data_IF_631339689451
#
_entry.id   IF_631339689451
#
_cell.length_a   1.000
_cell.length_b   1.000
_cell.length_c   1.000
_cell.angle_alpha   90.00
_cell.angle_beta   90.00
_cell.angle_gamma   90.00
#
_symmetry.space_group_name_H-M   'P 1'
#
loop_
_entity.id
_entity.type
_entity.pdbx_description
1 polymer ?
#
# COMPACT_ATOMS: atom_id res chain seq x y z
N UNK A 1 27.35 -27.73 -38.91
CA UNK A 1 27.26 -26.35 -38.21
C UNK A 1 28.10 -26.61 -37.30
N UNK A 2 29.16 -26.08 -36.65
CA UNK A 2 29.96 -25.29 -35.69
C UNK A 2 28.70 -25.89 -34.09
N UNK A 3 28.83 -26.51 -32.92
CA UNK A 3 28.42 -26.47 -31.50
C UNK A 3 28.15 -25.27 -31.31
N UNK A 4 29.34 -23.87 -31.72
CA UNK A 4 29.45 -22.66 -31.04
C UNK A 4 28.29 -21.86 -31.73
N UNK A 5 27.96 -22.16 -33.25
CA UNK A 5 27.34 -21.55 -34.51
C UNK A 5 26.08 -21.50 -33.55
N UNK A 6 25.79 -22.76 -33.87
CA UNK A 6 24.37 -23.63 -33.00
C UNK A 6 23.69 -22.90 -31.28
N UNK A 7 24.48 -23.09 -31.16
CA UNK A 7 24.72 -22.28 -29.65
C UNK A 7 24.15 -20.96 -29.58
N UNK A 8 24.91 -19.76 -29.94
CA UNK A 8 24.92 -18.41 -30.42
C UNK A 8 23.22 -18.32 -31.25
N UNK A 9 23.55 -18.70 -32.32
CA UNK A 9 21.87 -18.94 -32.47
C UNK A 9 20.62 -19.14 -31.60
N UNK A 10 20.84 -20.42 -31.01
CA UNK A 10 19.86 -20.48 -30.02
C UNK A 10 19.54 -19.53 -28.83
N UNK A 11 21.29 -18.83 -28.42
CA UNK A 11 21.06 -17.32 -27.10
C UNK A 11 20.22 -16.35 -28.25
N UNK A 12 20.46 -16.13 -29.92
CA UNK A 12 20.10 -15.15 -30.19
C UNK A 12 18.15 -15.15 -30.33
N UNK A 13 17.78 -16.54 -30.79
CA UNK A 13 16.46 -16.95 -31.01
C UNK A 13 15.75 -16.63 -29.76
N UNK A 14 16.04 -17.07 -28.52
CA UNK A 14 15.82 -16.88 -26.96
C UNK A 14 15.92 -15.35 -26.78
N UNK A 15 16.70 -14.43 -26.82
CA UNK A 15 16.85 -13.27 -26.58
C UNK A 15 15.70 -12.26 -27.59
N UNK A 16 15.38 -13.24 -29.10
CA UNK A 16 14.43 -12.46 -29.23
C UNK A 16 13.11 -12.60 -28.89
N UNK A 17 12.80 -14.21 -28.68
CA UNK A 17 11.71 -14.49 -28.83
C UNK A 17 11.55 -13.73 -26.96
N UNK A 18 11.88 -13.85 -26.11
CA UNK A 18 11.97 -12.95 -24.68
C UNK A 18 11.70 -11.28 -24.37
N UNK A 19 12.26 -10.78 -25.90
CA UNK A 19 12.22 -8.96 -26.30
C UNK A 19 10.89 -9.11 -26.78
N UNK A 20 10.40 -10.20 -28.02
CA UNK A 20 8.92 -9.89 -28.60
C UNK A 20 8.02 -10.23 -27.46
N UNK A 21 8.26 -11.53 -26.76
CA UNK A 21 7.33 -11.61 -25.79
C UNK A 21 7.22 -10.61 -24.32
N UNK A 22 8.54 -9.73 -23.88
CA UNK A 22 8.28 -8.97 -23.26
C UNK A 22 7.37 -7.51 -23.82
N UNK A 23 7.79 -7.29 -25.59
CA UNK A 23 6.95 -5.75 -25.68
C UNK A 23 5.69 -6.39 -26.23
N UNK A 24 5.02 -7.54 -26.30
CA UNK A 24 3.58 -7.96 -26.81
C UNK A 24 3.24 -7.73 -25.30
N UNK A 25 3.43 -8.37 -24.31
CA UNK A 25 2.93 -9.05 -22.69
C UNK A 25 3.11 -7.74 -22.03
N UNK A 26 4.45 -7.01 -22.23
CA UNK A 26 4.03 -6.08 -21.01
C UNK A 26 3.24 -5.08 -20.70
N UNK A 27 2.95 -5.32 -19.60
CA UNK A 27 1.79 -4.20 -19.00
C UNK A 27 2.26 -2.62 -19.48
N UNK A 28 1.75 -1.63 -19.85
CA UNK A 28 1.87 -0.55 -20.32
C UNK A 28 2.80 0.37 -18.81
N UNK A 29 4.12 0.68 -18.91
CA UNK A 29 4.55 1.07 -17.91
C UNK A 29 4.84 2.63 -17.94
N UNK A 30 4.45 3.59 -16.91
CA UNK A 30 4.63 5.04 -17.19
C UNK A 30 6.42 4.86 -16.90
N UNK A 31 7.15 6.14 -18.35
CA UNK A 31 8.31 6.60 -18.04
C UNK A 31 8.76 6.95 -16.67
N UNK A 32 10.15 6.75 -16.63
CA UNK A 32 11.04 7.16 -15.86
C UNK A 32 10.68 8.32 -14.80
N UNK A 33 10.58 9.35 -16.47
CA UNK A 33 10.49 11.03 -15.90
C UNK A 33 9.11 10.92 -15.79
N UNK A 34 7.99 10.71 -16.46
CA UNK A 34 6.54 10.62 -16.01
C UNK A 34 6.49 10.06 -14.09
N UNK A 35 7.54 9.20 -13.93
CA UNK A 35 6.76 8.50 -12.90
C UNK A 35 7.56 9.36 -11.48
N UNK A 36 8.31 9.87 -11.96
CA UNK A 36 9.39 10.81 -11.28
C UNK A 36 8.89 12.27 -11.08
N UNK A 37 7.84 12.91 -11.92
CA UNK A 37 7.46 14.19 -11.94
C UNK A 37 6.34 14.67 -10.89
N UNK A 38 7.20 15.98 -10.33
CA UNK A 38 6.86 16.47 -9.36
C UNK A 38 7.41 16.23 -8.27
N UNK A 39 8.49 15.19 -8.18
CA UNK A 39 8.72 14.60 -6.52
C UNK A 39 9.25 15.68 -5.90
N UNK A 40 9.90 16.56 -6.69
CA UNK A 40 10.89 17.66 -6.03
C UNK A 40 10.19 18.59 -5.55
N UNK A 41 9.14 18.89 -6.04
CA UNK A 41 8.08 20.03 -5.90
C UNK A 41 7.18 19.67 -4.54
N UNK A 42 6.99 18.00 -4.82
CA UNK A 42 6.08 17.66 -3.79
C UNK A 42 6.55 17.45 -2.31
N UNK A 43 7.97 17.04 -2.22
CA UNK A 43 8.84 16.79 -1.65
C UNK A 43 9.14 18.32 -0.78
N UNK A 44 8.73 19.33 -1.35
CA UNK A 44 9.19 20.79 -1.14
C UNK A 44 8.01 21.33 0.12
N UNK A 45 6.98 21.46 -0.56
CA UNK A 45 5.79 21.62 -0.39
C UNK A 45 5.53 20.81 1.15
N UNK A 46 5.84 19.55 0.99
CA UNK A 46 5.56 18.77 2.41
C UNK A 46 6.33 18.66 3.72
N UNK A 47 7.67 19.24 3.36
CA UNK A 47 8.88 19.97 3.82
C UNK A 47 7.97 21.33 4.75
N UNK A 48 7.54 21.84 3.75
CA UNK A 48 7.03 23.31 4.73
C UNK A 48 6.00 22.95 5.66
N UNK A 49 4.70 22.27 5.16
CA UNK A 49 4.13 21.53 5.86
C UNK A 49 3.99 21.35 7.10
N UNK A 50 5.35 20.30 7.30
CA UNK A 50 5.76 20.01 8.56
C UNK A 50 6.50 20.67 9.71
N UNK A 51 6.84 21.83 8.75
CA UNK A 51 7.55 22.99 9.73
C UNK A 51 6.91 23.81 10.76
N UNK A 52 5.62 23.60 10.23
CA UNK A 52 4.28 24.76 10.35
C UNK A 52 2.91 23.68 11.58
N UNK A 53 3.13 22.69 11.01
CA UNK A 53 1.49 21.71 11.82
C UNK A 53 2.50 19.83 12.14
N UNK A 54 2.84 20.31 13.58
CA UNK A 54 3.34 18.97 14.12
C UNK A 54 2.00 17.81 14.93
N UNK A 55 0.83 18.34 14.02
CA UNK A 55 -0.47 17.27 13.87
C UNK A 55 -0.39 15.95 13.32
N UNK A 56 -1.05 15.62 13.34
CA UNK A 56 -1.58 14.50 12.42
C UNK A 56 -2.47 14.66 11.43
N UNK A 57 -1.94 14.21 9.92
CA UNK A 57 -2.65 14.62 9.24
C UNK A 57 -1.94 14.20 7.91
N UNK A 58 -2.75 13.75 7.00
CA UNK A 58 -2.46 13.03 5.73
C UNK A 58 -2.34 13.87 4.77
N UNK A 59 -1.81 13.55 3.12
CA UNK A 59 -1.97 14.46 1.86
C UNK A 59 -2.72 13.65 1.14
N UNK A 60 -3.55 14.38 0.09
CA UNK A 60 -3.42 13.55 -1.18
C UNK A 60 -2.73 14.69 -2.29
N UNK A 61 -2.59 13.65 -3.58
CA UNK A 61 -2.32 14.28 -4.93
C UNK A 61 -3.16 13.85 -5.74
N UNK A 62 -3.47 14.79 -6.38
CA UNK A 62 -4.58 14.62 -7.37
C UNK A 62 -3.95 13.95 -8.36
N UNK A 63 -2.97 14.59 -9.29
CA UNK A 63 -2.27 13.62 -10.61
C UNK A 63 -1.37 12.67 -9.91
N UNK A 64 -2.02 12.14 -8.59
CA UNK A 64 -0.96 10.47 -8.60
C UNK A 64 -1.00 9.27 -9.59
N UNK A 65 0.37 8.45 -9.57
CA UNK A 65 0.98 8.10 -10.60
C UNK A 65 0.67 6.33 -10.10
N UNK A 66 0.53 6.33 -8.83
CA UNK A 66 0.54 5.09 -8.46
C UNK A 66 -0.70 5.29 -7.02
N UNK A 67 -1.02 3.86 -6.59
CA UNK A 67 -1.43 3.88 -5.40
C UNK A 67 -0.45 4.22 -3.90
N UNK A 68 0.51 3.80 -4.01
CA UNK A 68 1.81 4.30 -3.32
C UNK A 68 2.58 5.40 -3.47
N UNK A 69 2.28 6.49 -4.04
CA UNK A 69 2.63 8.02 -4.15
C UNK A 69 3.15 8.81 -2.60
N UNK A 70 2.04 7.86 -1.71
CA UNK A 70 2.38 8.75 -0.15
C UNK A 70 4.22 8.26 0.13
N UNK A 71 4.46 6.91 0.05
CA UNK A 71 5.40 6.35 0.14
C UNK A 71 6.73 6.67 -0.76
N UNK A 72 6.20 6.83 -1.70
CA UNK A 72 7.21 7.45 -2.97
C UNK A 72 7.91 9.00 -2.42
N UNK A 73 6.86 9.77 -2.57
CA UNK A 73 7.40 11.14 -1.96
C UNK A 73 7.13 11.70 -0.40
N UNK A 74 7.41 10.65 0.43
CA UNK A 74 7.67 10.48 1.65
C UNK A 74 6.04 11.48 2.69
N UNK A 75 5.22 11.01 2.10
CA UNK A 75 4.08 11.78 2.87
C UNK A 75 2.86 10.38 3.11
N UNK A 76 2.29 10.70 4.68
CA UNK A 76 0.85 9.55 4.72
C UNK A 76 -0.08 9.88 3.90
N UNK A 77 -0.56 8.76 3.13
CA UNK A 77 -1.29 8.88 2.35
C UNK A 77 -2.67 7.93 2.81
N UNK A 78 -3.80 8.19 1.79
CA UNK A 78 -5.26 6.96 2.25
C UNK A 78 -5.36 6.36 1.03
N UNK A 79 -4.22 6.02 0.07
CA UNK A 79 -4.15 5.40 -0.69
C UNK A 79 -2.90 4.36 -0.30
N UNK A 80 -3.29 2.80 -0.76
CA UNK A 80 -2.06 1.54 -0.63
C UNK A 80 -1.88 0.92 -1.95
N UNK A 81 -1.01 0.53 -2.26
CA UNK A 81 -1.00 -1.10 -3.09
C UNK A 81 0.04 -1.93 -2.39
N UNK A 82 -0.59 -2.94 -1.52
CA UNK A 82 -0.12 -4.20 -1.22
C UNK A 82 -0.21 -4.99 -1.13
N UNK A 83 0.14 -6.50 -1.30
CA UNK A 83 -0.43 -7.51 -0.98
C UNK A 83 -0.86 -7.89 0.79
N UNK A 84 -0.50 -7.43 1.39
CA UNK A 84 -0.60 -7.43 3.09
C UNK A 84 -1.89 -6.55 3.06
N UNK A 85 -2.48 -6.11 2.55
CA UNK A 85 -3.74 -4.46 2.44
C UNK A 85 -4.70 -5.38 3.36
N UNK A 86 -5.50 -4.37 3.79
CA UNK A 86 -6.54 -5.42 4.72
C UNK A 86 -7.46 -4.98 4.20
N UNK A 87 -7.91 -6.38 3.71
CA UNK A 87 -9.23 -6.38 2.63
C UNK A 87 -10.98 -5.86 3.27
N UNK A 88 -11.12 -5.51 4.71
CA UNK A 88 -12.42 -4.59 5.21
C UNK A 88 -12.12 -3.35 4.61
N UNK A 89 -10.85 -2.73 4.75
CA UNK A 89 -10.48 -1.27 3.94
C UNK A 89 -11.08 -1.02 2.64
N UNK A 90 -10.63 -2.37 1.81
CA UNK A 90 -10.81 -2.24 0.31
C UNK A 90 -12.91 -2.20 0.57
N UNK A 91 -13.23 -3.04 1.31
CA UNK A 91 -14.27 -3.02 1.30
C UNK A 91 -15.29 -2.06 1.23
N UNK A 92 -14.67 -1.07 2.52
CA UNK A 92 -15.51 -0.03 2.93
C UNK A 92 -15.10 0.73 2.21
N UNK A 93 -13.87 1.42 1.59
CA UNK A 93 -13.50 1.66 0.09
C UNK A 93 -14.51 2.28 -0.73
N UNK A 94 -15.00 0.71 -1.47
CA UNK A 94 -15.80 0.48 -2.18
C UNK A 94 -17.16 0.84 -1.66
N UNK A 95 -17.66 0.70 -0.86
CA UNK A 95 -18.53 1.03 -0.06
C UNK A 95 -19.43 2.26 0.13
N UNK A 96 -18.93 3.16 -0.09
CA UNK A 96 -17.97 4.08 0.31
C UNK A 96 -17.87 5.02 -1.29
N UNK A 97 -18.13 4.44 -2.75
CA UNK A 97 -17.78 5.25 -3.48
C UNK A 97 -15.88 5.52 -3.64
N UNK A 98 -15.41 4.74 -3.16
CA UNK A 98 -14.07 4.95 -3.32
C UNK A 98 -13.65 3.60 -4.33
N UNK A 99 -12.12 3.72 -5.11
CA UNK A 99 -11.48 2.47 -6.18
C UNK A 99 -10.34 1.93 -5.06
N UNK A 100 -11.79 0.68 -5.15
CA UNK A 100 -10.63 -0.66 -4.45
C UNK A 100 -10.39 -1.91 -5.67
N UNK A 101 -9.93 -2.61 -4.98
CA UNK A 101 -9.35 -4.30 -5.21
C UNK A 101 -8.40 -5.03 -4.31
N UNK A 102 -8.56 -6.13 -4.31
CA UNK A 102 -7.98 -7.47 -3.21
C UNK A 102 -6.60 -6.76 -2.47
N UNK A 103 -5.75 -6.24 -3.04
CA UNK A 103 -4.48 -6.11 -2.63
C UNK A 103 -4.27 -4.07 -2.98
N UNK A 104 -5.44 -3.66 -2.84
CA UNK A 104 -5.45 -2.34 -3.28
C UNK A 104 -6.40 -0.94 -2.64
N UNK A 105 -6.24 -0.56 -2.27
CA UNK A 105 -7.61 0.56 -2.60
C UNK A 105 -6.66 2.20 -2.83
N UNK A 106 -7.40 3.08 -3.28
CA UNK A 106 -6.90 4.91 -3.19
C UNK A 106 -7.97 5.73 -3.32
N UNK A 107 -8.31 7.32 -2.91
CA UNK A 107 -8.96 7.61 -2.52
C UNK A 107 -9.49 8.44 -4.39
N UNK A 108 -9.32 7.49 -5.13
CA UNK A 108 -10.09 7.90 -6.30
C UNK A 108 -11.70 7.68 -6.32
N UNK A 109 -12.50 8.90 -6.54
CA UNK A 109 -14.05 8.98 -5.90
C UNK A 109 -14.48 9.32 -4.73
N UNK A 110 -12.80 9.74 -3.60
CA UNK A 110 -13.56 10.50 -2.47
C UNK A 110 -14.04 11.64 -2.43
N UNK A 111 -15.62 11.80 -2.44
CA UNK A 111 -16.12 13.09 -1.61
C UNK A 111 -15.56 13.63 -0.77
N UNK A 112 -15.64 15.36 -0.80
CA UNK A 112 -15.49 15.84 0.49
C UNK A 112 -15.21 15.10 2.13
N UNK A 113 -16.53 14.42 2.20
CA UNK A 113 -17.18 13.81 3.37
C UNK A 113 -15.93 12.70 3.61
N UNK A 114 -15.36 11.63 2.57
CA UNK A 114 -14.45 10.50 2.55
C UNK A 114 -12.99 11.20 3.26
N UNK A 115 -12.52 12.61 1.98
CA UNK A 115 -11.23 13.19 2.68
C UNK A 115 -11.28 13.73 3.81
N UNK A 116 -12.50 14.10 4.53
CA UNK A 116 -12.46 14.43 6.07
C UNK A 116 -12.49 13.80 6.57
N UNK A 117 -12.61 12.47 7.05
CA UNK A 117 -13.18 11.29 7.52
C UNK A 117 -11.78 10.48 7.87
N UNK A 118 -11.29 10.25 6.87
CA UNK A 118 -9.75 9.77 6.61
C UNK A 118 -8.31 10.86 6.82
N UNK A 119 -8.94 12.12 7.38
CA UNK A 119 -7.98 13.13 7.95
C UNK A 119 -7.30 13.27 6.51
N UNK A 120 -7.63 13.62 5.63
CA UNK A 120 -7.56 14.18 4.51
C UNK A 120 -7.06 15.74 4.68
N UNK A 121 -5.88 16.32 5.17
CA UNK A 121 -5.71 17.92 5.23
C UNK A 121 -5.32 18.51 4.65
N UNK A 122 -4.37 18.29 3.45
CA UNK A 122 -3.26 18.64 2.78
C UNK A 122 -4.18 18.07 0.53
N UNK A 123 -4.03 18.88 0.28
CA UNK A 123 -4.47 18.58 -1.15
C UNK A 123 -3.59 18.83 -2.06
N UNK A 124 -2.33 18.24 -2.65
CA UNK A 124 -1.54 19.21 -3.64
C UNK A 124 -2.20 18.35 -5.35
N UNK A 125 -2.27 20.20 -6.32
CA UNK A 125 -3.12 19.88 -6.99
C UNK A 125 -2.42 20.80 -8.06
N UNK A 126 -2.07 20.66 -9.43
CA UNK A 126 -1.56 21.20 -10.49
C UNK A 126 -2.85 22.46 -11.33
N UNK A 127 -4.00 22.18 -10.66
CA UNK A 127 -4.83 23.12 -11.58
C UNK A 127 -5.75 23.89 -10.14
N UNK A 128 -5.90 25.00 -10.21
CA UNK A 128 -6.37 25.77 -9.03
C UNK A 128 -8.34 25.20 -9.25
N UNK A 129 -8.43 24.28 -7.88
CA UNK A 129 -9.86 24.36 -7.87
C UNK A 129 -10.65 25.18 -8.00
N UNK A 130 -11.71 25.15 -9.29
CA UNK A 130 -13.01 25.65 -9.07
C UNK A 130 -13.46 26.20 -7.79
N UNK A 131 -14.34 27.26 -7.60
CA UNK A 131 -14.77 27.86 -6.39
C UNK A 131 -13.83 26.94 -5.11
N UNK A 132 -12.55 26.85 -5.07
CA UNK A 132 -12.30 26.65 -3.96
C UNK A 132 -12.50 27.22 -2.78
N UNK A 133 -12.52 28.39 -2.18
CA UNK A 133 -13.16 28.62 -0.96
C UNK A 133 -14.63 28.28 -0.47
N UNK A 134 -15.66 27.89 -1.64
CA UNK A 134 -16.68 27.46 -2.13
C UNK A 134 -16.96 26.18 -0.98
N UNK A 135 -15.66 25.30 -1.75
CA UNK A 135 -15.63 23.71 -1.52
C UNK A 135 -14.46 23.64 -0.48
N UNK A 136 -14.42 24.66 0.50
CA UNK A 136 -13.72 24.71 1.67
C UNK A 136 -12.20 23.88 1.70
N UNK A 137 -11.65 24.35 0.51
CA UNK A 137 -10.14 24.65 0.19
C UNK A 137 -9.64 26.45 0.41
N UNK A 138 -8.66 26.29 1.41
CA UNK A 138 -7.44 27.14 1.22
C UNK A 138 -6.23 26.77 0.83
N UNK A 139 -5.87 28.14 0.00
CA UNK A 139 -4.56 27.96 -0.38
C UNK A 139 -3.48 28.34 0.43
N UNK A 140 -2.50 27.56 0.18
CA UNK A 140 -1.12 27.52 1.59
C UNK A 140 0.29 28.10 0.48
N UNK A 141 0.45 27.48 0.34
CA UNK A 141 1.45 27.49 -0.43
C UNK A 141 1.82 27.32 -2.01
N UNK A 142 2.73 27.13 -3.00
CA UNK A 142 2.83 26.95 -4.60
C UNK A 142 4.59 26.57 -4.68
N UNK A 143 4.92 24.69 -5.21
CA UNK A 143 5.66 24.69 -6.03
C UNK A 143 6.29 24.28 -7.60
N UNK A 144 6.47 25.17 -8.19
CA UNK A 144 6.53 24.99 -9.85
C UNK A 144 4.91 24.72 -10.16
N UNK A 145 4.55 23.99 -10.88
CA UNK A 145 3.66 23.12 -11.38
C UNK A 145 2.56 23.05 -10.67
N UNK A 146 2.67 23.06 -8.98
CA UNK A 146 1.78 22.58 -7.85
C UNK A 146 1.61 23.58 -6.83
N UNK A 147 0.34 23.34 -6.71
CA UNK A 147 -0.27 24.13 -4.93
C UNK A 147 -1.03 23.00 -4.39
N UNK A 148 -0.68 23.82 -3.33
CA UNK A 148 -1.06 23.04 -1.85
C UNK A 148 -2.59 24.18 -1.33
N UNK A 149 -3.24 23.25 -1.25
CA UNK A 149 -4.42 23.55 -0.56
C UNK A 149 -4.66 23.20 0.88
N UNK A 150 -5.31 23.23 2.31
CA UNK A 150 -5.68 23.32 3.13
C UNK A 150 -7.39 22.84 2.97
N UNK A 151 -7.85 21.65 2.99
CA UNK A 151 -9.22 20.67 3.91
C UNK A 151 -9.24 21.76 4.57
N UNK A 152 -10.51 22.50 4.56
CA UNK A 152 -10.83 23.52 6.31
C UNK A 152 -11.74 22.57 6.78
N UNK A 153 -12.62 20.92 6.53
CA UNK A 153 -13.00 20.23 6.88
C UNK A 153 -12.27 19.37 7.45
N UNK A 154 -11.39 19.14 7.20
CA UNK A 154 -10.55 17.94 7.70
C UNK A 154 -10.66 17.47 9.12
N UNK A 155 -11.00 16.19 9.79
CA UNK A 155 -11.32 15.92 11.12
C UNK A 155 -9.59 15.01 11.13
N UNK A 156 -9.52 15.08 12.50
CA UNK A 156 -7.87 14.43 13.09
C UNK A 156 -8.49 12.89 13.24
N UNK A 157 -7.57 12.36 13.73
CA UNK A 157 -6.82 11.19 13.52
C UNK A 157 -8.42 10.24 14.00
N UNK A 158 -9.09 10.57 15.32
CA UNK A 158 -10.30 9.59 15.41
C UNK A 158 -11.07 10.89 16.29
N UNK A 159 -12.33 10.50 16.54
CA UNK A 159 -13.39 11.67 17.17
C UNK A 159 -13.82 9.98 17.90
N UNK A 160 -15.05 10.34 18.64
CA UNK A 160 -16.10 10.26 19.41
C UNK A 160 -17.44 9.67 18.66
N UNK A 161 -17.75 8.35 18.81
CA UNK A 161 -19.35 8.11 18.04
C UNK A 161 -19.95 7.36 19.25
N UNK A 162 -21.11 7.54 19.59
CA UNK A 162 -22.17 7.14 20.10
C UNK A 162 -22.53 5.33 19.88
N UNK A 163 -22.32 4.24 20.83
CA UNK A 163 -23.58 3.18 20.23
C UNK A 163 -24.33 3.68 19.08
N UNK A 164 -25.49 4.17 19.75
CA UNK A 164 -26.77 4.57 18.86
C UNK A 164 -26.36 5.08 17.25
N UNK A 165 -25.23 5.72 16.80
CA UNK A 165 -25.05 6.81 15.63
C UNK A 165 -24.57 5.37 14.76
N UNK A 166 -23.15 4.85 16.06
CA UNK A 166 -22.68 3.32 14.93
C UNK A 166 -23.83 2.74 14.41
N UNK A 167 -24.94 2.46 15.18
CA UNK A 167 -25.96 1.44 14.71
C UNK A 167 -26.94 2.06 13.61
N UNK A 168 -26.77 2.75 13.24
CA UNK A 168 -27.24 4.06 12.22
C UNK A 168 -27.09 3.40 11.11
N UNK A 169 -25.72 3.91 11.23
CA UNK A 169 -24.92 3.94 9.83
C UNK A 169 -24.87 2.94 9.07
N UNK A 170 -25.79 2.54 7.78
CA UNK A 170 -25.81 1.83 6.82
C UNK A 170 -25.10 1.55 5.92
N UNK A 171 -23.81 0.99 6.35
CA UNK A 171 -22.86 0.51 5.32
C UNK A 171 -23.06 -0.40 4.52
N UNK A 172 -24.95 -1.54 4.34
CA UNK A 172 -24.91 -1.91 3.24
C UNK A 172 -26.33 -1.26 2.21
N UNK A 173 -25.86 -0.01 2.69
CA UNK A 173 -27.35 0.73 1.81
C UNK A 173 -27.05 0.66 0.11
N UNK A 174 -27.76 0.65 -1.44
CA UNK A 174 -27.43 -0.26 -1.85
C UNK A 174 -26.31 0.53 -3.05
N UNK A 175 -26.50 1.75 -3.04
CA UNK A 175 -25.26 2.71 -3.62
C UNK A 175 -24.58 3.18 -2.48
N UNK A 176 -22.80 3.78 -2.88
CA UNK A 176 -22.22 4.34 -2.05
C UNK A 176 -22.42 5.94 -1.86
N UNK A 177 -23.78 6.46 -2.63
CA UNK A 177 -24.41 7.63 -2.40
C UNK A 177 -25.32 7.51 -0.96
N UNK A 178 -26.17 6.55 -0.90
CA UNK A 178 -27.26 5.84 0.40
C UNK A 178 -26.08 5.99 1.65
N UNK A 179 -24.80 5.31 1.24
CA UNK A 179 -24.51 4.69 2.51
C UNK A 179 -23.59 6.36 2.83
N UNK A 180 -23.20 7.30 2.47
CA UNK A 180 -22.60 8.09 2.85
C UNK A 180 -24.07 8.93 3.23
N UNK A 181 -24.68 9.02 2.92
CA UNK A 181 -26.44 9.88 3.50
C UNK A 181 -26.53 9.20 4.73
N UNK A 182 -26.79 7.87 4.97
CA UNK A 182 -27.09 7.25 6.09
C UNK A 182 -26.26 8.05 7.43
N UNK A 183 -24.77 8.03 7.14
CA UNK A 183 -23.99 8.82 7.79
C UNK A 183 -24.28 9.49 8.38
N UNK A 184 -24.66 11.46 7.59
CA UNK A 184 -24.62 12.15 7.28
C UNK A 184 -26.39 12.24 7.72
N UNK A 185 -26.83 11.48 7.82
CA UNK A 185 -28.62 11.99 8.25
C UNK A 185 -28.90 11.51 9.99
N UNK A 186 -27.32 10.79 10.23
CA UNK A 186 -27.47 10.35 11.69
C UNK A 186 -26.50 11.44 12.49
N UNK A 187 -25.80 11.98 11.86
CA UNK A 187 -24.98 12.86 12.18
C UNK A 187 -25.23 14.45 12.38
N UNK A 188 -26.07 14.61 10.72
CA UNK A 188 -27.23 16.22 10.90
C UNK A 188 -28.16 16.58 10.67
N UNK A 189 -29.08 14.68 10.52
CA UNK A 189 -30.53 14.99 9.78
C UNK A 189 -30.51 15.17 8.07
N UNK A 190 -29.76 15.51 7.70
CA UNK A 190 -30.03 15.69 6.48
C UNK A 190 -29.26 14.71 5.41
N UNK A 191 -29.32 14.83 4.14
CA UNK A 191 -28.82 14.10 2.87
C UNK A 191 -27.29 14.57 2.45
N UNK A 192 -26.29 13.72 2.49
CA UNK A 192 -25.44 14.65 1.91
C UNK A 192 -24.80 15.05 0.42
N UNK A 193 -25.35 13.79 -0.32
CA UNK A 193 -25.48 13.99 -1.78
C UNK A 193 -26.79 13.21 -2.04
N UNK A 194 -27.28 14.77 -3.07
CA UNK A 194 -28.75 15.17 -3.41
C UNK A 194 -29.04 14.53 -4.89
N UNK A 195 -29.21 13.55 -5.55
CA UNK A 195 -29.68 13.35 -6.42
C UNK A 195 -30.22 14.43 -7.76
N UNK A 196 -29.92 14.05 -8.86
CA UNK A 196 -30.05 14.72 -9.88
C UNK A 196 -30.44 13.92 -10.49
N UNK A 197 -31.71 15.10 -11.33
CA UNK A 197 -32.83 14.12 -12.50
C UNK A 197 -32.21 14.11 -14.05
N UNK A 198 -31.73 13.14 -14.13
CA UNK A 198 -30.83 12.71 -15.56
C UNK A 198 -32.29 11.84 -16.59
N UNK A 199 -31.96 12.06 -17.86
CA UNK A 199 -32.60 11.24 -18.90
C UNK A 199 -31.00 10.32 -19.57
N UNK A 200 -31.74 8.77 -19.58
CA UNK A 200 -30.97 7.90 -20.18
C UNK A 200 -31.43 7.45 -21.85
N UNK A 201 -30.63 7.73 -22.19
CA UNK A 201 -30.84 6.94 -23.96
C UNK A 201 -30.01 6.28 -24.22
N UNK A 202 -30.00 4.86 -24.06
CA UNK A 202 -29.05 3.55 -24.25
C UNK A 202 -27.78 4.19 -23.46
N UNK A 203 -26.60 4.36 -24.63
CA UNK A 203 -25.18 4.27 -24.21
C UNK A 203 -24.96 5.98 -23.59
N UNK A 204 -25.79 7.12 -23.41
CA UNK A 204 -26.04 7.93 -23.37
C UNK A 204 -26.68 8.15 -21.86
N UNK A 205 -26.13 8.79 -21.24
CA UNK A 205 -26.81 9.57 -20.08
C UNK A 205 -26.58 11.31 -19.44
N UNK A 206 -27.61 11.81 -19.78
CA UNK A 206 -27.59 13.49 -19.40
C UNK A 206 -28.36 14.16 -18.37
N UNK A 207 -27.87 15.27 -18.07
CA UNK A 207 -28.72 15.94 -17.09
C UNK A 207 -28.28 17.45 -16.63
N UNK A 208 -29.11 18.47 -16.13
CA UNK A 208 -28.77 19.90 -16.25
C UNK A 208 -28.61 20.07 -14.72
N UNK A 209 -27.20 20.64 -14.26
CA UNK A 209 -26.87 20.61 -12.94
C UNK A 209 -28.37 22.28 -12.10
N UNK A 210 -29.03 21.73 -11.33
CA UNK A 210 -29.37 22.70 -10.97
C UNK A 210 -29.66 23.33 -9.23
N UNK A 211 -27.83 23.69 -8.85
CA UNK A 211 -27.43 24.20 -8.38
C UNK A 211 -26.13 23.87 -8.28
N UNK A 212 -25.18 25.50 -8.63
CA UNK A 212 -23.84 25.59 -8.52
C UNK A 212 -23.48 24.93 -7.47
N UNK A 213 -22.44 23.48 -7.47
CA UNK A 213 -21.90 22.44 -6.46
C UNK A 213 -21.27 21.74 -7.03
N UNK A 214 -20.10 21.00 -6.31
CA UNK A 214 -19.62 19.34 -6.62
C UNK A 214 -20.35 18.47 -6.85
N UNK A 215 -20.21 17.94 -8.31
CA UNK A 215 -21.58 16.92 -8.67
C UNK A 215 -20.64 15.51 -9.10
N UNK A 216 -20.93 14.46 -8.29
CA UNK A 216 -20.60 13.17 -8.35
C UNK A 216 -21.66 12.25 -9.57
N UNK A 217 -21.09 11.18 -9.86
CA UNK A 217 -21.79 10.49 -10.80
C UNK A 217 -21.48 8.76 -10.22
N UNK A 218 -22.31 7.84 -10.14
CA UNK A 218 -22.08 6.66 -10.09
C UNK A 218 -23.34 5.96 -10.92
N UNK A 219 -22.11 5.00 -11.45
CA UNK A 219 -22.83 3.96 -12.70
C UNK A 219 -23.07 2.62 -11.93
N UNK A 220 -24.40 2.54 -12.33
CA UNK A 220 -25.04 1.61 -11.79
C UNK A 220 -24.98 0.14 -12.80
N UNK A 221 -24.63 0.57 -13.87
CA UNK A 221 -24.46 -1.05 -14.94
C UNK A 221 -22.85 -0.95 -14.90
N UNK A 222 -22.48 -1.80 -13.64
CA UNK A 222 -21.39 -3.00 -13.09
C UNK A 222 -20.61 -3.42 -14.43
N UNK A 223 -21.42 -3.69 -15.54
CA UNK A 223 -20.33 -3.78 -17.09
C UNK A 223 -19.47 -3.15 -17.65
N UNK A 224 -20.05 -1.60 -17.39
CA UNK A 224 -19.34 -0.63 -17.83
C UNK A 224 -17.86 -0.11 -17.28
N UNK A 225 -16.95 0.04 -17.90
CA UNK A 225 -15.39 -0.16 -17.82
C UNK A 225 -14.98 1.14 -18.26
N UNK A 226 -15.28 2.16 -19.04
CA UNK A 226 -14.65 3.38 -19.30
C UNK A 226 -15.96 3.96 -19.59
N UNK A 227 -16.42 5.32 -19.19
CA UNK A 227 -17.17 6.20 -19.56
C UNK A 227 -15.96 7.49 -19.58
N UNK A 228 -16.74 8.92 -20.90
CA UNK A 228 -16.43 9.79 -21.31
C UNK A 228 -17.65 10.83 -20.78
N UNK A 229 -17.11 11.89 -20.14
CA UNK A 229 -17.87 12.67 -19.82
C UNK A 229 -17.76 14.11 -20.54
N UNK A 230 -18.42 14.62 -20.69
CA UNK A 230 -18.54 15.72 -21.91
C UNK A 230 -19.26 16.89 -20.92
N UNK A 231 -18.40 18.00 -20.12
CA UNK A 231 -18.56 19.10 -19.54
C UNK A 231 -18.84 20.55 -20.64
N UNK A 232 -19.20 21.43 -19.55
CA UNK A 232 -19.03 22.60 -20.35
C UNK A 232 -17.74 23.32 -21.06
N UNK A 233 -16.74 22.77 -19.91
CA UNK A 233 -15.71 23.74 -20.42
C UNK A 233 -14.31 22.56 -20.17
N UNK A 234 -14.74 21.37 -20.95
CA UNK A 234 -13.98 20.34 -20.94
C UNK A 234 -14.22 18.90 -21.19
N UNK A 235 -13.56 17.67 -21.61
CA UNK A 235 -13.98 16.29 -21.21
C UNK A 235 -13.13 15.79 -20.44
N UNK A 236 -14.12 14.90 -19.25
CA UNK A 236 -13.63 13.37 -18.41
C UNK A 236 -13.23 12.59 -19.42
N UNK A 237 -12.33 11.48 -18.79
CA UNK A 237 -12.71 10.13 -18.79
C UNK A 237 -11.98 9.35 -17.82
N UNK A 238 -12.78 8.43 -17.96
CA UNK A 238 -12.96 7.44 -16.18
C UNK A 238 -12.44 6.00 -16.97
N UNK A 239 -11.94 5.20 -16.39
CA UNK A 239 -11.28 3.98 -16.58
C UNK A 239 -11.98 3.24 -14.95
N UNK A 240 -11.71 1.50 -15.12
CA UNK A 240 -12.05 0.42 -14.62
C UNK A 240 -13.36 0.97 -13.70
N UNK A 241 -14.63 1.58 -14.28
CA UNK A 241 -15.75 2.20 -13.88
C UNK A 241 -16.56 1.13 -13.32
N UNK A 242 -16.37 0.00 -13.90
CA UNK A 242 -16.93 -1.68 -13.05
C UNK A 242 -16.40 -1.80 -11.87
N UNK A 243 -15.25 -1.23 -11.30
CA UNK A 243 -15.39 -1.19 -9.88
C UNK A 243 -15.76 -0.45 -8.15
N UNK A 244 -17.02 0.62 -9.34
CA UNK A 244 -18.12 1.21 -8.69
C UNK A 244 -18.09 2.75 -7.56
N UNK A 245 -17.02 2.95 -8.04
CA UNK A 245 -16.42 4.21 -7.33
C UNK A 245 -17.33 5.77 -7.96
N UNK A 246 -17.15 6.41 -7.22
CA UNK A 246 -18.03 7.70 -7.59
C UNK A 246 -17.09 8.68 -8.44
N UNK A 247 -17.75 9.03 -10.21
CA UNK A 247 -16.92 9.45 -10.93
C UNK A 247 -17.26 10.98 -10.39
N UNK A 248 -16.02 11.77 -9.79
CA UNK A 248 -15.87 13.12 -9.59
C UNK A 248 -15.35 14.02 -10.80
N UNK A 249 -16.84 14.49 -11.15
CA UNK A 249 -17.20 15.87 -12.28
C UNK A 249 -16.44 17.03 -11.63
N UNK A 250 -16.56 17.44 -10.29
CA UNK A 250 -15.95 18.69 -9.75
C UNK A 250 -16.95 19.47 -9.80
N UNK A 251 -17.16 20.98 -9.98
CA UNK A 251 -17.62 21.83 -9.43
C UNK A 251 -18.13 22.69 -10.66
N UNK A 252 -19.82 22.41 -10.82
CA UNK A 252 -20.07 22.57 -12.18
C UNK A 252 -21.59 24.06 -11.75
N UNK A 253 -21.28 24.79 -12.79
CA UNK A 253 -22.49 25.71 -12.36
C UNK A 253 -24.16 25.76 -12.62
N UNK A 254 -24.86 25.76 -12.21
CA UNK A 254 -26.02 25.66 -12.35
C UNK A 254 -26.50 25.98 -13.62
N UNK A 255 -27.33 25.59 -14.41
CA UNK A 255 -27.93 25.65 -15.74
C UNK A 255 -26.24 24.75 -16.26
N UNK A 256 -25.57 24.46 -16.10
CA UNK A 256 -24.61 23.44 -17.31
C UNK A 256 -25.54 22.23 -17.57
N UNK A 257 -25.34 21.90 -18.56
CA UNK A 257 -25.59 20.49 -19.02
C UNK A 257 -24.31 19.29 -19.19
N UNK A 258 -24.36 18.24 -18.92
CA UNK A 258 -23.28 17.33 -18.96
C UNK A 258 -23.99 16.11 -19.41
N UNK A 259 -23.07 15.40 -20.17
CA UNK A 259 -23.16 14.14 -21.45
C UNK A 259 -21.96 13.30 -20.62
N UNK A 260 -22.60 12.26 -20.20
CA UNK A 260 -21.90 10.92 -20.13
C UNK A 260 -22.13 9.72 -21.40
N UNK A 261 -21.28 9.08 -21.80
CA UNK A 261 -21.35 7.94 -22.63
C UNK A 261 -20.49 6.96 -22.32
N UNK A 262 -21.18 5.75 -22.08
CA UNK A 262 -20.08 4.44 -22.13
C UNK A 262 -19.71 4.44 -23.20
N UNK A 263 -18.48 4.15 -23.05
CA UNK A 263 -16.85 3.86 -24.10
C UNK A 263 -17.02 2.26 -24.62
N UNK A 264 -17.85 1.51 -23.26
CA UNK A 264 -17.98 0.04 -23.24
C UNK A 264 -19.06 -0.36 -24.27
N UNK A 265 -18.58 -1.32 -25.62
CA UNK A 265 -19.34 -1.62 -26.33
C UNK A 265 -20.66 -2.63 -25.79
N UNK A 266 -22.03 -1.92 -26.32
CA UNK A 266 -22.79 -2.49 -26.17
C UNK A 266 -23.89 -2.29 -24.77
N UNK A 267 -23.06 -1.93 -23.82
CA UNK A 267 -23.50 -1.56 -22.46
C UNK A 267 -24.14 0.19 -22.73
N UNK A 268 -25.37 -0.26 -21.71
CA UNK A 268 -26.10 1.23 -21.25
C UNK A 268 -25.58 2.19 -20.08
N UNK A 269 -25.56 3.43 -20.43
CA UNK A 269 -25.57 4.29 -19.46
C UNK A 269 -26.66 4.15 -18.26
N UNK A 270 -26.96 3.51 -17.35
CA UNK A 270 -27.36 3.59 -16.23
C UNK A 270 -26.48 4.38 -15.22
N UNK A 271 -26.78 5.22 -14.87
CA UNK A 271 -26.45 6.06 -14.00
C UNK A 271 -26.91 6.81 -13.61
N UNK A 272 -26.97 7.09 -12.23
CA UNK A 272 -27.54 8.39 -11.11
C UNK A 272 -26.46 9.83 -10.60
N UNK A 273 -26.79 10.34 -10.99
CA UNK A 273 -25.61 12.14 -10.37
C UNK A 273 -26.30 12.63 -9.51
N UNK A 274 -25.34 13.22 -8.66
CA UNK A 274 -25.53 13.86 -7.33
C UNK A 274 -24.69 14.91 -7.10
N UNK A 275 -25.54 15.84 -6.72
CA UNK A 275 -24.61 17.29 -6.14
C UNK A 275 -24.56 17.24 -4.49
N UNK A 276 -23.38 17.61 -4.17
CA UNK A 276 -22.56 17.38 -2.93
C UNK A 276 -22.78 18.67 -2.42
N UNK A 277 -23.16 18.33 -0.93
CA UNK A 277 -23.78 19.81 -0.24
C UNK A 277 -22.57 19.77 0.70
N UNK A 278 -21.73 20.74 0.62
CA UNK A 278 -20.37 21.70 1.79
C UNK A 278 -21.75 21.99 3.11
N UNK A 279 -22.67 22.21 2.86
CA UNK A 279 -23.61 22.74 4.21
C UNK A 279 -23.77 21.91 5.17
N UNK A 280 -24.14 20.59 4.53
CA UNK A 280 -24.46 19.40 5.41
C UNK A 280 -22.81 18.78 5.80
N UNK A 281 -21.49 18.78 4.99
CA UNK A 281 -20.48 18.39 5.41
C UNK A 281 -19.79 19.75 6.79
N UNK A 282 -20.16 20.72 6.57
CA UNK A 282 -19.75 21.71 7.98
C UNK A 282 -20.27 21.45 9.19
N UNK A 283 -21.72 21.40 8.78
CA UNK A 283 -22.65 20.53 10.32
C UNK A 283 -21.51 19.60 10.88
N UNK A 284 -21.76 18.71 9.79
CA UNK A 284 -20.98 17.37 10.06
C UNK A 284 -19.67 17.46 11.32
N UNK A 285 -18.64 18.03 9.93
CA UNK A 285 -17.58 18.74 10.39
C UNK A 285 -17.10 18.95 12.37
N UNK A 286 -17.95 20.15 12.01
CA UNK A 286 -18.16 20.97 13.58
C UNK A 286 -18.28 20.19 14.78
N UNK A 287 -19.64 19.50 14.43
CA UNK A 287 -20.08 18.37 15.71
C UNK A 287 -18.94 17.28 15.98
N UNK A 288 -18.02 16.56 15.06
CA UNK A 288 -17.10 15.60 15.17
C UNK A 288 -15.95 16.52 15.62
N UNK A 289 -15.48 17.66 15.14
CA UNK A 289 -14.73 18.12 15.92
C UNK A 289 -14.90 18.26 17.39
N UNK A 290 -15.75 18.91 17.69
CA UNK A 290 -16.14 19.06 19.32
C UNK A 290 -15.94 17.97 19.81
N UNK A 291 -15.66 16.85 19.67
CA UNK A 291 -15.92 15.34 20.17
C UNK A 291 -14.69 14.90 19.65
N UNK A 292 -13.67 15.60 18.67
CA UNK A 292 -12.27 14.94 18.46
C UNK A 292 -11.36 14.34 19.85
N UNK A 293 -10.40 13.33 19.04
CA UNK A 293 -9.65 13.25 19.43
C UNK A 293 -8.35 14.40 19.68
N UNK A 294 -7.60 14.62 20.43
CA UNK A 294 -6.29 15.58 20.43
C UNK A 294 -4.89 14.38 20.87
N UNK A 295 -4.52 14.40 19.57
CA UNK A 295 -3.21 13.64 19.40
C UNK A 295 -2.23 14.36 19.98
N UNK A 296 -1.62 13.71 21.16
CA UNK A 296 -0.60 14.87 21.71
C UNK A 296 1.18 14.50 21.29
N UNK A 297 0.66 13.09 21.03
CA UNK A 297 2.20 12.28 20.10
C UNK A 297 2.08 11.60 19.53
N UNK A 298 3.18 11.13 18.31
CA UNK A 298 3.16 10.40 17.52
C UNK A 298 4.08 10.33 16.64
N UNK A 299 4.12 9.05 16.56
CA UNK A 299 5.00 8.12 15.34
C UNK A 299 5.03 6.97 14.89
N UNK A 300 5.34 6.56 13.58
CA UNK A 300 5.19 5.26 13.36
C UNK A 300 4.66 3.57 14.14
N UNK A 301 3.83 3.33 14.49
CA UNK A 301 3.11 2.25 15.23
C UNK A 301 2.66 2.86 16.79
N UNK A 302 2.61 4.14 17.15
CA UNK A 302 2.63 4.37 18.28
C UNK A 302 2.25 6.10 18.29
N UNK A 303 0.55 6.20 18.88
CA UNK A 303 0.02 7.55 19.36
C UNK A 303 -0.59 7.34 20.63
N UNK A 304 -0.08 8.69 21.21
CA UNK A 304 -1.00 8.95 22.12
C UNK A 304 -1.71 10.14 22.01
N UNK A 305 -2.89 10.38 23.04
CA UNK A 305 -4.06 10.94 22.84
C UNK A 305 -4.59 11.36 23.58
N UNK A 306 -5.76 12.51 24.07
CA UNK A 306 -6.61 12.69 24.95
C UNK A 306 -8.12 12.68 23.99
N UNK A 307 -9.10 12.23 25.01
CA UNK A 307 -10.13 12.85 23.97
C UNK A 307 -10.97 12.70 25.58
N UNK A 308 -12.10 13.67 25.67
CA UNK A 308 -13.09 13.92 26.42
C UNK A 308 -14.44 13.32 26.01
N UNK A 309 -15.10 12.66 26.68
CA UNK A 309 -16.32 11.42 26.09
C UNK A 309 -17.32 12.17 26.76
N UNK A 310 -18.41 12.40 25.99
CA UNK A 310 -20.01 13.30 27.32
C UNK A 310 -20.37 11.80 27.74
N UNK A 311 -20.58 10.40 27.07
CA UNK A 311 -21.22 9.58 27.68
C UNK A 311 -20.16 8.14 26.92
N UNK A 312 -20.82 7.28 27.74
CA UNK A 312 -19.97 5.89 27.25
C UNK A 312 -20.58 5.48 25.47
N UNK A 313 -19.22 5.26 24.85
CA UNK A 313 -19.16 5.19 23.49
C UNK A 313 -17.87 4.62 22.67
N UNK A 314 -17.66 4.46 21.82
CA UNK A 314 -16.23 4.48 20.83
C UNK A 314 -15.85 5.50 20.05
N UNK A 315 -14.31 5.61 20.25
CA UNK A 315 -13.49 6.53 19.80
C UNK A 315 -13.52 5.69 18.45
N UNK A 316 -14.01 6.31 17.32
CA UNK A 316 -13.15 6.02 16.33
C UNK A 316 -11.92 6.14 15.88
N UNK A 317 -11.29 5.84 15.35
CA UNK A 317 -10.07 6.19 14.48
C UNK A 317 -10.30 5.96 12.55
N UNK A 318 -9.53 6.89 12.19
CA UNK A 318 -9.02 6.31 10.94
C UNK A 318 -7.90 5.52 10.60
N UNK A 319 -7.30 4.85 11.54
CA UNK A 319 -6.17 3.65 11.77
C UNK A 319 -6.87 2.42 11.40
N UNK A 320 -6.55 1.61 10.26
CA UNK A 320 -6.99 0.35 10.34
C UNK A 320 -7.15 -0.43 10.84
N UNK A 321 -8.19 -1.20 11.44
CA UNK A 321 -7.76 -2.33 12.28
C UNK A 321 -7.12 -3.25 12.10
N UNK A 322 -6.54 -3.91 13.28
CA UNK A 322 -5.55 -4.88 12.79
C UNK A 322 -5.03 -5.44 14.41
N UNK A 323 -4.65 -6.71 14.46
CA UNK A 323 -4.86 -7.22 16.12
C UNK A 323 -3.65 -7.07 16.33
N UNK A 324 -2.54 -7.01 16.12
CA UNK A 324 -1.38 -6.07 16.24
C UNK A 324 -1.12 -5.02 17.10
N UNK A 325 -2.38 -4.14 17.48
CA UNK A 325 -2.84 -2.55 17.86
C UNK A 325 -3.04 -3.22 19.50
N UNK A 326 -2.20 -2.70 20.07
CA UNK A 326 -2.82 -2.77 21.68
C UNK A 326 -2.69 -1.20 22.49
N UNK A 327 -3.70 -1.40 22.85
CA UNK A 327 -4.97 0.22 23.18
C UNK A 327 -4.90 0.00 25.07
N UNK A 328 -4.40 1.22 25.56
CA UNK A 328 -4.54 1.45 26.99
C UNK A 328 -5.48 2.28 27.11
N UNK A 329 -6.10 2.79 27.99
CA UNK A 329 -7.10 3.57 28.45
C UNK A 329 -6.88 3.58 30.15
N UNK A 330 -6.01 5.37 29.81
CA UNK A 330 -5.97 5.80 31.94
C UNK A 330 -5.13 4.12 32.49
N UNK A 331 -4.07 3.89 31.42
CA UNK A 331 -3.19 3.03 31.80
C UNK A 331 -3.33 1.05 32.23
N UNK A 332 -4.82 1.35 32.06
CA UNK A 332 -5.42 -0.15 31.90
C UNK A 332 -5.59 -0.31 30.07
N UNK A 333 -5.43 -1.79 30.00
CA UNK A 333 -5.65 -2.30 28.81
C UNK A 333 -6.71 -2.50 28.51
N UNK A 334 -7.47 -2.60 26.94
CA UNK A 334 -8.34 -2.28 26.54
C UNK A 334 -8.39 -3.11 25.28
N UNK A 335 -9.27 -3.59 25.40
CA UNK A 335 -9.51 -4.65 23.95
C UNK A 335 -10.23 -3.69 23.03
N UNK A 336 -9.44 -3.32 22.02
CA UNK A 336 -9.87 -2.74 20.52
C UNK A 336 -10.70 -3.21 19.74
N UNK A 337 -11.89 -2.85 19.63
CA UNK A 337 -13.08 -3.64 18.62
C UNK A 337 -13.08 -2.61 16.77
N UNK A 338 -13.49 -3.05 15.65
CA UNK A 338 -13.81 -2.92 14.59
C UNK A 338 -14.68 -2.10 14.75
N UNK A 339 -14.45 -0.65 14.14
CA UNK A 339 -15.60 0.48 14.12
C UNK A 339 -15.65 0.44 12.69
N UNK A 340 -16.84 0.76 11.67
CA UNK A 340 -17.35 0.72 10.85
C UNK A 340 -17.27 0.12 9.97
N UNK A 341 -16.77 -1.32 10.80
CA UNK A 341 -16.32 -2.50 9.66
C UNK A 341 -14.64 -2.67 9.25
N UNK A 342 -14.05 -1.74 9.12
CA UNK A 342 -12.80 -1.80 8.69
C UNK A 342 -11.37 -0.88 9.57
N UNK A 343 -12.07 -0.24 10.91
CA UNK A 343 -11.03 0.58 11.68
C UNK A 343 -11.11 0.22 12.73
N UNK A 344 -10.25 0.64 13.42
CA UNK A 344 -10.06 0.87 15.38
C UNK A 344 -10.65 2.05 15.58
N UNK A 345 -11.53 0.80 16.49
CA UNK A 345 -12.16 1.23 17.58
C UNK A 345 -12.14 1.08 18.66
N UNK A 346 -12.27 2.08 20.03
CA UNK A 346 -11.86 2.24 20.90
C UNK A 346 -12.96 2.15 21.90
N UNK A 347 -13.54 1.73 23.15
CA UNK A 347 -14.68 1.57 23.73
C UNK A 347 -14.08 1.99 24.74
N UNK A 348 -14.68 3.06 25.29
CA UNK A 348 -14.53 4.60 26.29
C UNK A 348 -15.77 4.55 26.80
N UNK A 349 -15.60 5.36 28.35
CA UNK A 349 -16.39 5.37 29.36
C UNK A 349 -16.74 7.00 29.05
N UNK A 350 -17.42 7.35 29.80
CA UNK A 350 -18.15 8.76 30.21
C UNK A 350 -16.61 9.61 30.93
N UNK A 351 -15.89 10.25 30.36
CA UNK A 351 -14.77 11.32 31.20
C UNK A 351 -13.90 11.68 30.25
N UNK A 352 -12.67 11.97 31.05
CA UNK A 352 -11.74 12.37 30.46
C UNK A 352 -10.99 11.28 30.17
N UNK A 353 -10.09 10.91 29.08
CA UNK A 353 -9.13 10.03 29.21
C UNK A 353 -8.20 10.21 28.49
N UNK A 354 -6.72 9.57 28.70
CA UNK A 354 -5.22 9.45 28.43
C UNK A 354 -5.11 7.97 27.81
N UNK A 355 -4.74 8.36 26.03
CA UNK A 355 -5.15 6.66 25.17
C UNK A 355 -3.69 6.82 24.66
N UNK A 356 -3.23 5.31 25.04
CA UNK A 356 -1.40 4.99 24.05
C UNK A 356 -2.25 3.91 23.67
N UNK A 357 -1.59 4.30 21.86
CA UNK A 357 -2.11 3.08 20.68
C UNK A 357 -0.40 2.37 20.45
N UNK A 358 0.16 1.35 20.67
CA UNK A 358 1.07 0.76 19.72
C UNK A 358 1.03 -0.36 18.85
N UNK A 359 1.55 -0.45 17.66
CA UNK A 359 1.05 -1.76 17.00
C UNK A 359 2.58 -2.12 17.41
N UNK A 360 2.24 -3.87 17.11
CA UNK A 360 3.46 -4.45 16.75
C UNK A 360 2.57 -6.12 15.56
N UNK A 361 3.66 -5.47 14.66
CA UNK A 361 3.31 -7.23 13.77
C UNK A 361 2.89 -8.08 14.45
N UNK A 362 2.26 -9.03 14.22
CA UNK A 362 1.92 -9.89 14.84
C UNK A 362 3.21 -11.62 13.92
N UNK A 363 3.43 -12.16 14.59
CA UNK A 363 5.01 -12.99 14.12
C UNK A 363 6.31 -12.39 14.45
N UNK A 364 5.98 -10.60 14.33
CA UNK A 364 7.46 -10.23 14.28
C UNK A 364 8.57 -10.36 15.13
N UNK A 365 7.97 -10.92 16.67
CA UNK A 365 8.92 -11.94 17.85
C UNK A 365 9.33 -13.09 17.53
N UNK A 366 8.46 -14.03 16.65
CA UNK A 366 8.53 -15.12 16.36
C UNK A 366 9.34 -15.21 15.20
N UNK A 367 9.51 -13.95 14.14
CA UNK A 367 10.19 -14.22 13.04
C UNK A 367 12.27 -13.60 13.54
N UNK A 368 11.92 -12.91 14.18
CA UNK A 368 12.97 -12.31 15.47
C UNK A 368 14.23 -13.60 16.10
N UNK A 369 12.95 -14.52 16.46
CA UNK A 369 13.57 -15.62 17.20
C UNK A 369 14.02 -17.11 15.98
N UNK A 370 13.62 -16.94 14.92
CA UNK A 370 13.60 -17.56 14.07
C UNK A 370 14.99 -17.25 13.04
N UNK A 371 15.13 -15.91 13.15
CA UNK A 371 16.83 -15.03 12.59
C UNK A 371 17.42 -15.32 13.27
N UNK A 372 17.98 -15.10 14.85
CA UNK A 372 18.62 -15.41 15.59
C UNK A 372 18.76 -16.77 15.48
N UNK A 373 18.03 -17.56 15.82
CA UNK A 373 18.48 -18.82 15.74
C UNK A 373 18.91 -19.16 14.67
N UNK A 374 18.56 -19.28 12.82
CA UNK A 374 19.29 -19.02 11.92
C UNK A 374 20.74 -18.53 12.09
N UNK A 375 21.00 -17.21 12.51
CA UNK A 375 22.39 -16.79 12.59
C UNK A 375 23.15 -17.50 13.63
N UNK A 376 22.82 -18.01 14.57
CA UNK A 376 23.30 -19.01 15.71
C UNK A 376 23.36 -20.25 15.49
N UNK A 377 23.12 -20.91 14.48
CA UNK A 377 23.21 -22.16 13.63
C UNK A 377 24.14 -21.83 12.56
N UNK A 378 23.99 -21.11 11.64
CA UNK A 378 24.97 -20.64 10.72
C UNK A 378 26.84 -20.01 11.40
N UNK A 379 26.70 -19.78 13.01
CA UNK A 379 27.75 -19.18 12.95
C UNK A 379 28.56 -20.49 13.84
N UNK A 380 27.86 -21.54 14.50
CA UNK A 380 27.95 -22.83 14.74
C UNK A 380 28.57 -23.44 13.49
N UNK A 381 28.23 -23.76 12.43
CA UNK A 381 28.45 -24.39 11.44
C UNK A 381 29.97 -23.88 11.01
N UNK A 382 29.63 -22.71 10.48
CA UNK A 382 31.41 -21.79 10.42
C UNK A 382 32.65 -22.49 11.61
N UNK A 383 31.72 -22.17 12.71
CA UNK A 383 32.84 -22.73 13.96
C UNK A 383 33.21 -24.41 13.27
N UNK A 384 32.06 -25.45 13.32
CA UNK A 384 32.46 -26.53 13.16
C UNK A 384 33.21 -26.92 12.00
N UNK A 385 32.86 -26.31 10.94
CA UNK A 385 33.49 -26.56 9.59
C UNK A 385 35.43 -26.38 9.95
N UNK A 386 35.60 -24.63 10.54
CA UNK A 386 36.76 -24.62 10.93
C UNK A 386 37.53 -25.11 11.63
N UNK A 387 37.25 -25.96 12.84
CA UNK A 387 37.67 -26.91 13.33
C UNK A 387 37.46 -28.47 12.51
N UNK A 388 36.64 -28.62 11.69
CA UNK A 388 37.01 -29.74 10.63
C UNK A 388 37.87 -30.03 9.74
N UNK A 389 38.36 -28.60 9.34
CA UNK A 389 39.28 -28.32 8.26
C UNK A 389 40.53 -28.32 9.18
N UNK A 390 40.88 -28.07 10.05
CA UNK A 390 42.27 -28.27 10.94
C UNK A 390 42.06 -29.85 11.02
N UNK A 391 41.23 -30.71 10.99
CA UNK A 391 41.45 -32.24 11.01
C UNK A 391 41.86 -33.24 9.65
N UNK A 392 40.95 -32.32 8.98
CA UNK A 392 41.54 -33.30 7.23
C UNK A 392 42.88 -32.75 7.16
N UNK A 393 43.27 -31.55 7.17
CA UNK A 393 44.84 -31.24 7.10
C UNK A 393 45.68 -31.88 7.95
N UNK A 394 45.85 -32.13 9.16
CA UNK A 394 46.00 -32.85 10.24
C UNK A 394 46.24 -34.50 9.74
N UNK A 395 44.96 -34.83 9.52
CA UNK A 395 44.77 -36.70 9.31
C UNK A 395 45.52 -36.86 7.72
N UNK A 396 46.04 -36.25 6.95
CA UNK A 396 46.33 -36.33 5.82
C UNK A 396 47.76 -36.33 5.68
N UNK A 397 48.03 -35.04 6.65
CA UNK A 397 49.60 -35.22 7.26
C UNK A 397 50.38 -36.36 8.10
N UNK A 398 49.09 -36.83 9.14
CA UNK A 398 49.74 -37.95 9.99
C UNK A 398 49.79 -39.46 8.76
N UNK A 399 49.01 -39.87 7.99
CA UNK A 399 49.28 -40.56 7.03
C UNK A 399 50.25 -40.68 6.27
N UNK A 400 50.91 -39.12 5.62
CA UNK A 400 51.71 -39.32 5.14
C UNK A 400 53.19 -39.49 5.98
N UNK A 401 52.95 -39.25 6.85
CA UNK A 401 54.07 -39.62 8.11
C UNK A 401 54.31 -40.75 8.01
N UNK A 402 53.26 -41.57 8.33
CA UNK A 402 52.85 -43.30 8.58
C UNK A 402 53.44 -43.58 7.11
N UNK A 403 53.30 -43.13 6.02
CA UNK A 403 53.17 -43.88 4.96
C UNK A 403 55.22 -43.66 4.47
N UNK A 404 55.59 -42.63 5.19
CA UNK A 404 57.24 -42.28 4.24
C UNK A 404 57.69 -43.15 5.34
N UNK A 405 57.46 -43.09 6.51
CA UNK A 405 57.75 -44.32 7.35
C UNK A 405 57.88 -45.67 7.04
N UNK A 406 57.09 -46.51 6.58
CA UNK A 406 56.48 -47.79 6.45
C UNK A 406 57.25 -48.39 5.05
N UNK A 407 56.92 -47.04 3.76
CA UNK A 407 57.12 -47.36 2.33
C UNK A 407 58.92 -46.54 1.54
N UNK A 408 59.27 -45.86 2.45
CA UNK A 408 59.97 -44.77 1.90
C UNK A 408 61.39 -45.01 2.48
N UNK A 409 61.82 -45.45 3.47
CA UNK A 409 62.68 -45.28 3.83
C UNK A 409 64.52 -46.13 2.65
N UNK A 410 65.08 -44.73 2.48
CA UNK A 410 65.64 -44.96 1.25
C UNK A 410 65.59 -44.28 -0.13
N UNK A 411 64.48 -43.74 -0.27
CA UNK A 411 63.93 -42.94 -1.28
C UNK A 411 65.12 -41.89 -1.17
N UNK A 412 65.01 -40.88 -2.22
CA UNK A 412 65.91 -39.68 -2.70
C UNK A 412 64.73 -38.68 -2.46
N UNK A 413 65.01 -37.96 -2.13
CA UNK A 413 63.94 -36.26 -2.48
C UNK A 413 63.37 -36.34 -3.90
N UNK A 414 63.67 -36.06 -4.43
CA UNK A 414 62.54 -36.12 -5.69
C UNK A 414 61.55 -37.18 -5.89
N UNK A 415 62.17 -39.02 -5.54
CA UNK A 415 61.33 -39.96 -5.67
C UNK A 415 60.02 -40.07 -4.61
N UNK A 416 60.90 -39.05 -3.14
CA UNK A 416 59.57 -39.06 -2.53
C UNK A 416 58.23 -37.72 -2.80
N UNK A 417 58.76 -36.80 -3.69
CA UNK A 417 58.19 -35.54 -3.84
C UNK A 417 57.13 -36.45 -5.06
N UNK A 418 57.62 -37.59 -5.97
CA UNK A 418 56.93 -37.67 -7.35
C UNK A 418 55.58 -38.27 -6.82
N UNK A 419 55.58 -39.18 -5.60
CA UNK A 419 54.97 -40.24 -4.56
C UNK A 419 53.57 -39.53 -3.33
N UNK A 420 53.98 -38.27 -3.51
CA UNK A 420 52.85 -37.66 -2.72
C UNK A 420 51.54 -37.33 -3.57
N UNK A 421 50.07 -37.25 -2.94
CA UNK A 421 48.75 -36.71 -3.98
C UNK A 421 48.90 -35.63 -3.52
N UNK A 422 48.28 -34.49 -4.24
CA UNK A 422 48.32 -33.18 -4.35
C UNK A 422 47.88 -32.93 -2.65
N UNK A 423 47.13 -33.00 -2.31
CA UNK A 423 45.84 -33.11 -1.13
C UNK A 423 47.07 -33.01 -0.15
N UNK A 424 48.06 -34.07 -0.08
CA UNK A 424 48.92 -34.19 1.12
C UNK A 424 50.31 -33.38 1.12
N UNK A 425 50.53 -32.67 -0.47
CA UNK A 425 51.27 -31.38 -0.45
C UNK A 425 50.89 -30.32 -0.03
N UNK A 426 49.46 -30.03 -0.29
CA UNK A 426 48.91 -28.76 0.39
C UNK A 426 48.74 -28.86 2.29
N UNK A 427 48.41 -29.92 2.25
CA UNK A 427 48.61 -30.27 3.68
C UNK A 427 49.87 -29.81 4.43
N UNK A 428 50.92 -30.28 3.77
CA UNK A 428 51.97 -30.13 4.39
C UNK A 428 52.70 -28.40 4.19
N UNK A 429 52.30 -27.75 3.45
CA UNK A 429 52.40 -26.67 3.16
C UNK A 429 51.25 -25.16 4.16
N UNK A 430 50.54 -26.21 5.10
CA UNK A 430 49.68 -25.40 5.85
C UNK A 430 50.41 -24.68 7.51
N UNK A 431 51.66 -24.69 7.78
CA UNK A 431 51.97 -24.37 8.23
C UNK A 431 52.45 -23.03 8.25
N UNK A 432 52.40 -22.00 7.17
CA UNK A 432 52.85 -21.34 7.11
C UNK A 432 51.88 -20.40 6.14
N UNK A 433 50.81 -19.95 6.43
CA UNK A 433 49.65 -18.77 5.65
C UNK A 433 49.26 -17.85 6.65
N UNK A 434 50.12 -16.99 6.92
CA UNK A 434 49.45 -15.42 7.48
C UNK A 434 48.75 -14.92 6.06
N UNK A 435 47.60 -14.83 6.25
CA UNK A 435 46.32 -13.92 5.59
C UNK A 435 47.17 -14.17 3.90
N UNK A 436 45.94 -14.69 3.46
CA UNK A 436 45.68 -14.39 1.47
C UNK A 436 44.27 -15.50 1.22
N UNK A 437 43.50 -14.51 0.67
CA UNK A 437 42.46 -15.32 0.38
C UNK A 437 42.69 -15.48 -1.07
N UNK A 438 42.77 -16.92 -1.31
CA UNK A 438 42.51 -17.34 -2.61
C UNK A 438 41.66 -18.36 -2.37
N UNK A 439 39.88 -18.12 -3.25
CA UNK A 439 38.93 -19.26 -3.78
C UNK A 439 39.92 -19.91 -4.29
N UNK A 440 40.17 -21.64 -3.96
CA UNK A 440 39.83 -22.74 -4.82
C UNK A 440 38.87 -23.14 -5.61
N UNK A 441 38.85 -23.39 -7.10
CA UNK A 441 37.55 -23.75 -7.57
C UNK A 441 37.36 -25.27 -7.00
N UNK A 442 36.23 -25.14 -6.70
CA UNK A 442 35.73 -26.57 -6.23
C UNK A 442 35.10 -27.49 -7.68
N UNK A 443 36.16 -28.96 -7.05
CA UNK A 443 36.23 -29.83 -7.91
C UNK A 443 35.62 -31.48 -6.96
N UNK A 444 34.36 -30.97 -6.68
CA UNK A 444 34.02 -32.22 -6.40
C UNK A 444 32.45 -32.63 -7.30
N UNK A 445 32.62 -34.26 -7.62
CA UNK A 445 31.56 -34.73 -8.61
C UNK A 445 30.00 -34.52 -8.21
N UNK A 446 29.46 -33.84 -8.70
CA UNK A 446 28.13 -33.87 -8.27
C UNK A 446 27.18 -35.15 -8.17
N UNK A 447 26.84 -35.76 -6.64
CA UNK A 447 26.22 -37.05 -7.02
C UNK A 447 25.28 -37.12 -8.21
N UNK A 448 25.09 -38.15 -8.52
CA UNK A 448 23.78 -39.06 -9.62
C UNK A 448 22.46 -38.73 -8.63
N UNK A 449 21.69 -37.78 -9.09
CA UNK A 449 20.22 -37.82 -9.03
C UNK A 449 19.89 -38.92 -9.48
N UNK A 450 18.98 -40.00 -8.50
CA UNK A 450 18.64 -40.64 -9.03
C UNK A 450 16.62 -40.20 -9.01
N UNK A 451 16.16 -40.29 -10.39
CA UNK A 451 15.40 -40.28 -10.53
C UNK A 451 14.05 -40.64 -9.47
N UNK A 452 13.40 -39.52 -8.66
CA UNK A 452 12.06 -39.94 -8.27
C UNK A 452 11.05 -38.79 -9.16
N UNK A 453 10.12 -39.21 -9.97
CA UNK A 453 9.08 -38.53 -10.79
C UNK A 453 8.07 -38.39 -9.32
N UNK A 454 7.66 -37.05 -8.47
CA UNK A 454 6.90 -36.81 -8.16
C UNK A 454 5.87 -36.13 -8.59
N UNK A 455 4.86 -36.94 -9.30
CA UNK A 455 3.84 -35.95 -9.73
C UNK A 455 2.97 -35.49 -8.59
N UNK A 456 2.92 -33.90 -9.28
CA UNK A 456 1.98 -32.72 -8.09
C UNK A 456 1.05 -32.78 -9.11
N UNK A 457 -0.20 -33.54 -8.48
CA UNK A 457 -1.89 -33.06 -9.07
C UNK A 457 -1.50 -31.28 -9.13
N UNK A 458 -1.87 -30.75 -10.01
CA UNK A 458 -2.11 -29.45 -10.21
C UNK A 458 -3.46 -28.91 -9.66
N UNK A 459 -3.58 -28.50 -8.14
CA UNK A 459 -4.79 -27.57 -7.61
C UNK A 459 -5.34 -26.65 -8.34
N UNK A 460 -6.18 -26.65 -9.00
CA UNK A 460 -7.02 -25.48 -10.00
C UNK A 460 -7.35 -24.23 -9.08
N UNK A 461 -6.82 -23.09 -9.52
CA UNK A 461 -7.32 -21.87 -8.68
C UNK A 461 -8.23 -21.15 -9.99
N UNK A 462 -9.50 -21.16 -8.91
CA UNK A 462 -10.61 -20.16 -9.65
C UNK A 462 -10.05 -19.13 -9.87
N UNK A 463 -10.12 -18.74 -11.21
CA UNK A 463 -9.90 -16.90 -11.41
C UNK A 463 -11.40 -16.61 -11.37
#
# INVERSE_FOLDING_TARGET
>A
MDSSIFTLLLIALCFVEASLNMAVTSVPTTDRNAYLEGRKETEKLVKEVRLEDDGFYRFLREDAKTKDDGALMRYNSASIFSSTAYGAVSDWYTKLGMEASTNAYSINGATPLMKSLLALKYEIVKEEPKNSKGIGLSYVNGEGGYRLYENQYALPLGYFLTKEELSQFDLQAGTPALVQNSITKTLEGEDILEPILGKMESSVYTFTVEKSRDIYVYVNNEKVKEVKAILPDGEKSFDHVDRGYLLSLGYLEEGSTVELKSQTENESMDATAYSFSFDVLSGVSEKLLKRSMEVTKWKDGSVKAHLTAAEDGILFTSIPYDPGWKVKVDGKTVEPEKSMGAFLGIPVREGEHEMEMQFTAEGSRFGLLLSVNGLLLFALFLFLRKRNGFSEGERDRDQYLLRKREVMPGLNPEQTDSLMTESEKEALHVRSRKRGNRIAPYRGKLPNAKGRVHLVEKMDVKE
#
